data_IF_721197854417
#
_entry.id   IF_721197854417
#
_cell.length_a   1.000
_cell.length_b   1.000
_cell.length_c   1.000
_cell.angle_alpha   90.00
_cell.angle_beta   90.00
_cell.angle_gamma   90.00
#
_symmetry.space_group_name_H-M   'P 1'
#
loop_
_entity.id
_entity.type
_entity.pdbx_description
1 polymer ?
#
# COMPACT_ATOMS: atom_id res chain seq x y z
N UNK A 1 -29.24 2.22 -11.45
CA UNK A 1 -29.80 1.33 -10.22
C UNK A 1 -30.56 1.76 -9.30
N UNK A 2 -31.80 0.82 -9.25
CA UNK A 2 -32.58 1.18 -7.91
C UNK A 2 -32.28 -0.02 -6.72
N UNK A 3 -32.23 1.13 -5.36
CA UNK A 3 -31.85 0.35 -4.21
C UNK A 3 -32.27 -1.09 -3.94
N UNK A 4 -31.09 -1.80 -3.03
CA UNK A 4 -32.06 -3.25 -2.87
C UNK A 4 -30.41 -3.84 -3.27
N UNK A 5 -31.16 -5.66 -3.37
CA UNK A 5 -30.30 -6.74 -3.49
C UNK A 5 -29.59 -6.82 -5.19
N UNK A 6 -28.62 -6.97 -5.52
CA UNK A 6 -27.84 -6.85 -6.28
C UNK A 6 -27.59 -8.45 -6.86
N UNK A 7 -27.96 -8.63 -7.47
CA UNK A 7 -27.74 -9.82 -8.48
C UNK A 7 -26.90 -9.80 -10.14
N UNK A 8 -26.40 -10.65 -10.47
CA UNK A 8 -25.80 -10.89 -11.81
C UNK A 8 -26.62 -10.34 -12.79
N UNK A 9 -28.05 -10.62 -12.94
CA UNK A 9 -28.97 -10.21 -13.48
C UNK A 9 -29.23 -8.67 -13.87
N UNK A 10 -29.49 -8.19 -12.62
CA UNK A 10 -29.85 -6.98 -12.25
C UNK A 10 -28.85 -5.14 -12.68
N UNK A 11 -27.49 -6.04 -12.79
CA UNK A 11 -26.22 -5.38 -13.48
C UNK A 11 -26.73 -5.10 -14.94
N UNK A 12 -26.96 -6.32 -16.02
CA UNK A 12 -26.82 -5.80 -17.22
C UNK A 12 -25.83 -5.45 -17.98
N UNK A 13 -25.64 -5.44 -18.77
CA UNK A 13 -24.43 -5.32 -19.53
C UNK A 13 -24.23 -3.16 -20.23
N UNK A 14 -24.94 -2.74 -19.72
CA UNK A 14 -24.73 -1.10 -19.74
C UNK A 14 -23.39 -0.34 -20.06
N UNK A 15 -22.82 0.44 -20.84
CA UNK A 15 -21.40 0.79 -20.94
C UNK A 15 -21.06 1.67 -19.42
N UNK A 16 -22.33 2.37 -18.82
CA UNK A 16 -22.04 3.25 -17.10
C UNK A 16 -23.32 2.37 -16.33
N UNK A 17 -22.86 1.87 -15.79
CA UNK A 17 -23.59 1.14 -13.85
C UNK A 17 -23.53 2.56 -13.14
N UNK A 18 -24.93 3.23 -13.19
CA UNK A 18 -24.83 4.69 -12.67
C UNK A 18 -26.30 3.76 -11.23
N UNK A 19 -25.96 4.52 -9.85
CA UNK A 19 -26.25 3.40 -8.56
C UNK A 19 -26.76 4.92 -8.22
N UNK A 20 -28.18 5.15 -7.93
CA UNK A 20 -29.11 6.36 -7.01
C UNK A 20 -28.21 6.39 -5.71
N UNK A 21 -28.68 7.25 -4.94
CA UNK A 21 -28.30 7.01 -3.69
C UNK A 21 -29.62 6.25 -3.21
N UNK A 22 -29.26 5.58 -1.84
CA UNK A 22 -29.22 4.23 -1.18
C UNK A 22 -28.65 3.23 -0.82
N UNK A 23 -29.20 2.27 -0.09
CA UNK A 23 -28.31 0.99 0.27
C UNK A 23 -28.51 0.18 -1.26
N UNK A 24 -27.82 -0.83 -1.07
CA UNK A 24 -27.26 -1.83 -2.01
C UNK A 24 -26.33 -3.04 -1.09
N UNK A 25 -26.94 -4.40 -1.79
CA UNK A 25 -26.29 -5.53 -1.32
C UNK A 25 -25.97 -6.46 -2.32
N UNK A 26 -24.75 -7.56 -1.96
CA UNK A 26 -24.39 -8.57 -3.09
C UNK A 26 -24.62 -9.62 -2.08
N UNK A 27 -25.71 -10.47 -3.05
CA UNK A 27 -26.17 -11.60 -2.38
C UNK A 27 -26.49 -12.69 -3.37
N UNK A 28 -25.90 -14.13 -3.18
CA UNK A 28 -25.97 -15.28 -3.32
C UNK A 28 -27.24 -16.23 -2.93
N UNK A 29 -28.16 -17.01 -3.55
CA UNK A 29 -29.10 -17.78 -3.05
C UNK A 29 -29.41 -16.93 -1.76
N UNK A 30 -29.86 -15.48 -1.40
CA UNK A 30 -29.70 -15.15 -0.42
C UNK A 30 -29.17 -14.63 0.80
N UNK A 31 -27.84 -15.36 0.52
CA UNK A 31 -27.11 -15.63 1.37
C UNK A 31 -25.78 -14.48 1.14
N UNK A 32 -25.66 -13.69 2.12
CA UNK A 32 -24.63 -12.39 1.92
C UNK A 32 -23.34 -12.35 2.33
N UNK A 33 -22.00 -11.74 1.37
CA UNK A 33 -20.86 -12.21 1.65
C UNK A 33 -21.06 -13.54 0.58
N UNK A 34 -20.90 -14.15 -0.21
CA UNK A 34 -20.77 -15.06 -0.98
C UNK A 34 -20.74 -14.58 -2.23
N UNK A 35 -20.75 -13.79 -2.56
CA UNK A 35 -20.70 -13.07 -4.24
C UNK A 35 -19.89 -11.41 -4.23
N UNK A 36 -19.27 -11.13 -5.40
CA UNK A 36 -19.23 -9.61 -5.80
C UNK A 36 -19.64 -9.06 -6.76
N UNK A 37 -19.41 -8.18 -7.38
CA UNK A 37 -19.66 -7.22 -8.70
C UNK A 37 -19.25 -7.36 -9.67
N UNK A 38 -19.16 -8.68 -10.38
CA UNK A 38 -18.41 -8.92 -11.56
C UNK A 38 -19.32 -8.07 -12.70
N UNK A 39 -18.49 -6.95 -13.43
CA UNK A 39 -18.97 -6.34 -14.14
C UNK A 39 -18.95 -6.78 -15.98
N UNK A 40 -19.52 -6.54 -16.81
CA UNK A 40 -19.77 -6.87 -18.20
C UNK A 40 -18.46 -6.29 -18.87
N UNK A 41 -18.20 -6.94 -19.54
CA UNK A 41 -16.87 -6.53 -20.36
C UNK A 41 -17.02 -4.69 -21.13
N UNK A 42 -18.84 -4.62 -21.28
CA UNK A 42 -18.85 -3.38 -21.99
C UNK A 42 -19.16 -2.04 -21.05
N UNK A 43 -19.18 -2.87 -19.77
CA UNK A 43 -19.44 -1.58 -18.14
C UNK A 43 -17.54 -1.09 -18.29
N UNK A 44 -17.44 -0.18 -18.32
CA UNK A 44 -16.47 0.37 -17.80
C UNK A 44 -16.26 1.80 -17.02
N UNK A 45 -17.50 2.56 -16.75
CA UNK A 45 -17.88 3.21 -15.81
C UNK A 45 -19.09 3.00 -15.21
N UNK A 46 -18.33 3.17 -13.81
CA UNK A 46 -19.16 2.99 -12.75
C UNK A 46 -19.78 4.21 -11.93
N UNK A 47 -21.04 5.16 -11.81
CA UNK A 47 -20.55 6.23 -11.01
C UNK A 47 -21.83 5.87 -9.83
N UNK A 48 -21.66 6.81 -8.83
CA UNK A 48 -22.35 6.98 -7.52
C UNK A 48 -22.79 8.00 -7.18
N UNK A 49 -24.24 8.64 -6.93
CA UNK A 49 -24.81 9.49 -6.43
C UNK A 49 -23.89 9.59 -4.90
N UNK A 50 -23.77 10.48 -4.41
CA UNK A 50 -23.63 11.01 -2.93
C UNK A 50 -24.89 10.30 -1.98
N UNK A 51 -24.65 9.92 -1.33
CA UNK A 51 -25.63 8.83 -0.44
C UNK A 51 -25.87 7.49 -0.94
N UNK A 52 -25.29 7.00 -1.83
CA UNK A 52 -24.79 5.09 -2.24
C UNK A 52 -24.21 5.06 -1.37
N UNK A 53 -24.42 3.12 -0.54
CA UNK A 53 -24.15 2.69 0.19
C UNK A 53 -24.09 1.02 -0.50
N UNK A 54 -22.82 0.46 -0.29
CA UNK A 54 -23.20 -0.96 -1.40
C UNK A 54 -22.47 -1.63 -0.53
N UNK A 55 -22.78 -2.68 -0.04
CA UNK A 55 -22.26 -3.63 0.63
C UNK A 55 -21.71 -5.24 -0.88
N UNK A 56 -20.74 -4.74 -0.94
CA UNK A 56 -20.18 -5.82 -2.07
C UNK A 56 -18.87 -4.91 -2.45
N UNK A 57 -18.32 -5.61 -3.40
CA UNK A 57 -17.34 -5.34 -4.32
C UNK A 57 -17.02 -5.15 -5.71
N UNK A 58 -16.48 -4.85 -6.42
CA UNK A 58 -16.05 -4.91 -7.94
C UNK A 58 -15.09 -5.49 -8.28
N UNK A 59 -15.50 -6.12 -9.43
CA UNK A 59 -14.23 -6.67 -10.48
C UNK A 59 -14.99 -6.27 -12.00
N UNK A 60 -13.75 -5.26 -12.38
CA UNK A 60 -13.88 -4.95 -13.81
C UNK A 60 -13.35 -6.16 -14.69
N UNK A 61 -13.94 -6.09 -15.80
CA UNK A 61 -13.56 -7.25 -16.96
C UNK A 61 -13.28 -6.64 -18.55
N UNK A 62 -13.49 -5.29 -18.29
CA UNK A 62 -13.84 -4.21 -19.70
C UNK A 62 -12.58 -4.40 -20.32
N UNK A 63 -12.01 -3.66 -21.73
CA UNK A 63 -11.13 -3.88 -22.43
C UNK A 63 -10.93 -2.54 -22.78
N UNK A 64 -11.67 -1.42 -22.52
CA UNK A 64 -11.81 0.13 -22.76
C UNK A 64 -10.34 0.76 -22.34
N UNK A 65 -9.82 1.10 -23.01
CA UNK A 65 -8.15 1.83 -22.78
C UNK A 65 -8.81 2.51 -21.39
N UNK A 66 -9.65 3.22 -20.64
CA UNK A 66 -10.27 3.66 -19.03
C UNK A 66 -11.14 2.71 -19.11
N UNK A 67 -11.47 3.10 -17.61
CA UNK A 67 -12.37 2.52 -16.52
C UNK A 67 -12.56 3.73 -15.63
N UNK A 68 -13.74 3.88 -15.09
CA UNK A 68 -14.04 4.67 -13.96
C UNK A 68 -14.89 4.07 -12.68
N UNK A 69 -14.45 4.10 -11.67
CA UNK A 69 -14.85 4.57 -10.28
C UNK A 69 -15.35 5.44 -9.69
N UNK A 70 -16.39 6.75 -10.21
CA UNK A 70 -16.55 8.02 -9.31
C UNK A 70 -17.43 8.15 -8.73
N UNK A 71 -17.60 9.10 -8.08
CA UNK A 71 -18.79 9.63 -7.09
C UNK A 71 -18.77 9.54 -5.23
N UNK A 72 -19.57 9.80 -4.28
CA UNK A 72 -18.96 9.77 -3.03
C UNK A 72 -20.33 8.75 -2.39
N UNK A 73 -19.68 7.71 -2.78
CA UNK A 73 -20.32 6.48 -2.02
C UNK A 73 -19.37 6.12 -1.02
N UNK A 74 -20.59 5.02 -0.24
CA UNK A 74 -19.63 4.28 0.74
C UNK A 74 -19.84 2.55 0.09
N UNK A 75 -18.57 2.11 -0.42
CA UNK A 75 -18.50 0.50 -0.82
C UNK A 75 -18.06 -0.27 0.19
N UNK A 76 -19.22 -1.37 1.06
CA UNK A 76 -18.38 -1.65 2.18
C UNK A 76 -18.37 -3.32 2.20
N UNK A 77 -17.20 -3.73 2.46
CA UNK A 77 -16.98 -5.05 2.53
C UNK A 77 -17.11 -5.86 3.64
N UNK A 78 -17.97 -5.45 4.67
CA UNK A 78 -18.67 -5.88 5.89
C UNK A 78 -18.97 -7.58 6.28
N UNK A 79 -19.58 -7.69 4.42
CA UNK A 79 -20.19 -8.89 4.64
C UNK A 79 -19.53 -9.97 4.18
N UNK A 80 -18.42 -9.78 3.87
CA UNK A 80 -17.34 -10.56 3.68
C UNK A 80 -16.35 -11.19 4.93
N UNK A 81 -15.82 -12.36 4.87
CA UNK A 81 -15.12 -13.15 6.09
C UNK A 81 -13.69 -12.82 5.80
N UNK A 82 -13.11 -12.35 6.51
CA UNK A 82 -11.31 -12.24 6.42
C UNK A 82 -10.47 -13.38 5.29
N UNK A 83 -10.13 -12.72 4.37
CA UNK A 83 -9.68 -13.43 3.18
C UNK A 83 -10.43 -14.09 2.31
N UNK A 84 -11.92 -13.66 2.53
CA UNK A 84 -12.85 -14.43 1.54
C UNK A 84 -12.37 -14.96 0.49
N UNK A 85 -12.61 -15.75 -0.01
CA UNK A 85 -12.00 -16.29 -1.28
C UNK A 85 -12.99 -16.85 -2.54
N UNK A 86 -12.83 -15.74 -3.41
CA UNK A 86 -13.95 -16.19 -4.70
C UNK A 86 -13.61 -17.10 -5.35
N UNK A 87 -12.96 -17.81 -5.11
CA UNK A 87 -13.08 -19.36 -5.81
C UNK A 87 -13.22 -20.75 -5.12
N UNK A 88 -13.57 -20.41 -3.69
CA UNK A 88 -13.81 -20.75 -2.61
C UNK A 88 -14.75 -20.92 -2.05
N UNK A 89 -16.13 -20.02 -2.52
CA UNK A 89 -17.19 -19.66 -1.88
C UNK A 89 -17.30 -18.67 -1.20
N UNK A 90 -15.78 -17.47 -1.09
CA UNK A 90 -16.02 -16.41 -0.43
C UNK A 90 -15.55 -16.71 1.04
N UNK A 91 -15.49 -18.19 1.24
CA UNK A 91 -14.31 -18.67 2.76
C UNK A 91 -13.05 -18.35 2.84
N UNK A 92 -12.96 -18.11 4.15
CA UNK A 92 -11.82 -17.46 4.78
C UNK A 92 -10.49 -18.43 4.58
N UNK A 93 -10.07 -18.20 3.22
CA UNK A 93 -9.01 -19.16 3.14
C UNK A 93 -8.01 -18.17 2.05
N UNK A 94 -7.04 -17.68 2.38
CA UNK A 94 -6.37 -16.66 1.59
C UNK A 94 -5.48 -17.49 0.47
N UNK A 95 -5.83 -16.81 -0.63
CA UNK A 95 -4.92 -16.78 -2.00
C UNK A 95 -4.69 -15.24 -2.70
N UNK A 96 -3.33 -15.46 -2.55
CA UNK A 96 -2.73 -14.28 -3.19
C UNK A 96 -3.52 -13.32 -4.26
N UNK A 97 -4.28 -14.71 -5.43
CA UNK A 97 -4.63 -13.68 -6.65
C UNK A 97 -6.31 -13.94 -6.27
N UNK A 98 -6.74 -15.17 -5.67
CA UNK A 98 -8.16 -14.68 -5.22
C UNK A 98 -8.62 -14.66 -3.88
N UNK A 99 -8.06 -14.17 -3.26
CA UNK A 99 -9.01 -13.59 -2.28
C UNK A 99 -9.42 -12.12 -2.71
N UNK A 100 -10.68 -12.36 -2.09
CA UNK A 100 -11.01 -10.72 -2.58
C UNK A 100 -10.81 -9.27 -2.46
N UNK A 101 -10.56 -8.22 -3.37
CA UNK A 101 -10.46 -6.99 -3.69
C UNK A 101 -11.60 -6.27 -3.78
N UNK A 102 -11.58 -5.28 -3.18
CA UNK A 102 -12.98 -4.14 -3.18
C UNK A 102 -12.80 -3.50 -4.74
N UNK A 103 -12.11 -3.33 -5.17
CA UNK A 103 -11.65 -2.94 -6.53
C UNK A 103 -10.70 -3.75 -7.12
N UNK A 104 -11.08 -4.84 -8.28
CA UNK A 104 -10.25 -5.61 -9.10
C UNK A 104 -10.35 -5.72 -10.19
N UNK A 105 -9.03 -5.91 -11.18
CA UNK A 105 -9.39 -6.52 -12.41
C UNK A 105 -8.37 -7.59 -12.83
N UNK A 106 -8.66 -8.89 -13.33
CA UNK A 106 -8.11 -9.93 -13.11
C UNK A 106 -7.50 -10.56 -14.71
N UNK A 107 -7.72 -9.29 -15.50
CA UNK A 107 -7.32 -9.59 -16.85
C UNK A 107 -6.77 -8.13 -17.24
N UNK A 108 -6.04 -7.35 -16.96
CA UNK A 108 -5.96 -6.05 -17.36
C UNK A 108 -4.93 -5.90 -18.18
N UNK A 109 -5.76 -4.89 -19.39
CA UNK A 109 -4.61 -4.93 -20.85
C UNK A 109 -3.14 -3.78 -20.75
N UNK A 110 -2.15 -3.85 -21.02
CA UNK A 110 -1.29 -2.72 -20.94
C UNK A 110 -1.95 -1.96 -21.55
N UNK A 111 -1.49 -0.10 -20.69
CA UNK A 111 -2.12 0.97 -20.76
C UNK A 111 -3.27 1.14 -20.87
N UNK A 112 -4.13 0.83 -20.16
CA UNK A 112 -5.23 0.40 -19.73
C UNK A 112 -5.09 1.69 -18.16
N UNK A 113 -6.33 2.52 -18.18
CA UNK A 113 -6.17 3.87 -17.30
C UNK A 113 -7.25 3.26 -16.22
N UNK A 114 -6.88 3.33 -14.80
CA UNK A 114 -7.67 3.28 -14.07
C UNK A 114 -8.17 4.66 -13.16
N UNK A 115 -9.39 5.19 -13.37
CA UNK A 115 -9.68 6.62 -12.87
C UNK A 115 -10.67 6.26 -11.05
N UNK A 116 -10.24 6.28 -10.12
CA UNK A 116 -11.07 6.15 -8.85
C UNK A 116 -11.46 7.65 -8.37
N UNK A 117 -12.24 8.33 -8.53
CA UNK A 117 -12.29 9.41 -8.20
C UNK A 117 -13.81 9.76 -7.54
N UNK A 118 -13.43 9.98 -5.40
CA UNK A 118 -14.77 10.06 -4.48
C UNK A 118 -15.03 8.74 -3.68
N UNK A 119 -14.93 7.09 -4.08
CA UNK A 119 -15.06 6.72 -2.91
C UNK A 119 -14.49 6.65 -2.07
N UNK A 120 -15.50 6.15 -0.93
CA UNK A 120 -15.14 5.61 0.42
C UNK A 120 -15.29 3.96 0.50
N UNK A 121 -14.19 3.37 0.96
CA UNK A 121 -13.90 2.23 1.24
C UNK A 121 -14.40 2.00 2.47
N UNK A 122 -15.19 1.09 3.04
CA UNK A 122 -15.36 0.29 4.24
C UNK A 122 -14.95 -0.92 4.48
N UNK A 123 -14.17 -1.61 5.54
CA UNK A 123 -14.46 -2.91 5.72
C UNK A 123 -13.63 -4.32 5.07
N UNK A 124 -13.00 -3.60 4.08
CA UNK A 124 -12.23 -4.48 3.21
C UNK A 124 -11.59 -5.99 3.79
N UNK A 125 -12.14 -7.03 3.47
CA UNK A 125 -12.07 -7.96 3.76
C UNK A 125 -10.39 -8.87 3.66
N UNK A 126 -9.68 -7.98 2.36
CA UNK A 126 -8.06 -8.47 2.29
C UNK A 126 -7.70 -7.31 1.46
N UNK A 127 -6.38 -7.46 0.45
CA UNK A 127 -6.09 -6.24 0.38
C UNK A 127 -7.36 -5.65 -0.71
N UNK A 128 -6.95 -4.08 -1.01
CA UNK A 128 -8.05 -3.59 -1.34
C UNK A 128 -8.36 -2.91 -3.02
N UNK A 129 -7.18 -3.25 -3.31
CA UNK A 129 -7.03 -2.99 -4.90
C UNK A 129 -5.37 -3.52 -5.22
N UNK A 130 -6.08 -4.79 -6.21
CA UNK A 130 -4.87 -4.92 -7.56
C UNK A 130 -5.70 -5.35 -9.11
N UNK A 131 -4.36 -4.89 -10.01
CA UNK A 131 -4.82 -5.13 -11.28
C UNK A 131 -3.55 -6.25 -12.14
N UNK A 132 -4.28 -6.89 -12.07
CA UNK A 132 -3.90 -8.20 -12.79
C UNK A 132 -3.70 -8.35 -14.16
N UNK A 133 -2.32 -8.24 -14.44
CA UNK A 133 -1.71 -8.34 -15.86
C UNK A 133 -2.84 -9.23 -16.88
N UNK A 134 -3.69 -9.19 -18.12
CA UNK A 134 -3.61 -9.98 -18.79
C UNK A 134 -2.60 -11.66 -18.98
N UNK A 135 -1.65 -10.36 -19.82
CA UNK A 135 -0.22 -11.63 -19.99
C UNK A 135 0.29 -11.76 -18.64
N UNK A 136 1.35 -12.81 -18.60
CA UNK A 136 2.28 -13.19 -17.52
C UNK A 136 3.22 -11.88 -18.10
N UNK A 137 3.67 -11.12 -16.66
CA UNK A 137 4.71 -9.87 -17.00
C UNK A 137 5.95 -11.11 -16.11
N UNK A 138 7.14 -10.88 -16.76
CA UNK A 138 8.42 -11.48 -16.06
C UNK A 138 8.79 -10.76 -14.81
N UNK A 139 8.50 -9.45 -14.58
CA UNK A 139 8.37 -8.83 -13.06
C UNK A 139 6.95 -8.14 -12.77
N UNK A 140 6.88 -7.95 -11.70
CA UNK A 140 5.38 -7.40 -11.47
C UNK A 140 5.15 -6.34 -11.49
N UNK A 141 6.71 -5.54 -11.62
CA UNK A 141 6.82 -3.96 -11.32
C UNK A 141 6.53 -3.48 -13.38
N UNK A 142 6.45 -4.70 -14.30
CA UNK A 142 6.39 -4.32 -15.73
C UNK A 142 5.12 -4.26 -16.25
N UNK A 143 3.88 -4.09 -14.81
CA UNK A 143 2.84 -3.99 -15.54
C UNK A 143 2.40 -2.34 -15.95
N UNK A 144 2.02 -2.70 -17.10
CA UNK A 144 1.95 -0.97 -17.67
C UNK A 144 0.80 -0.92 -17.36
N UNK A 145 0.00 -1.32 -16.71
CA UNK A 145 -1.24 -0.32 -16.14
C UNK A 145 -1.28 1.46 -15.46
N UNK A 146 -2.17 1.79 -15.61
CA UNK A 146 -1.97 3.04 -14.90
C UNK A 146 -3.06 3.58 -14.13
N UNK A 147 -3.12 4.32 -12.70
CA UNK A 147 -4.03 4.89 -11.63
C UNK A 147 -3.88 6.26 -11.62
N UNK A 148 -5.38 6.68 -12.04
CA UNK A 148 -5.49 7.92 -11.44
C UNK A 148 -6.63 7.87 -10.25
N UNK A 149 -6.16 7.55 -8.75
CA UNK A 149 -6.86 8.06 -8.04
C UNK A 149 -6.62 9.16 -7.20
N UNK A 150 -7.82 10.46 -7.02
CA UNK A 150 -8.19 11.18 -5.84
C UNK A 150 -9.73 11.41 -5.21
N UNK A 151 -9.48 11.70 -4.03
CA UNK A 151 -10.20 12.09 -3.24
C UNK A 151 -11.12 10.80 -2.40
N UNK A 152 -10.08 9.41 -2.62
CA UNK A 152 -10.64 8.11 -2.48
C UNK A 152 -10.12 8.14 -0.30
N UNK A 153 -10.78 7.33 -0.24
CA UNK A 153 -11.49 7.19 1.41
C UNK A 153 -11.02 5.77 1.95
N UNK A 154 -10.33 4.97 2.56
CA UNK A 154 -10.15 3.43 3.29
C UNK A 154 -10.05 3.76 4.72
N UNK A 155 -11.76 3.13 5.36
CA UNK A 155 -12.14 3.07 6.74
C UNK A 155 -12.26 1.71 7.24
N UNK A 156 -12.59 1.41 8.44
CA UNK A 156 -12.12 0.29 8.90
C UNK A 156 -11.46 -0.85 8.70
N UNK A 157 -10.80 -0.76 8.00
CA UNK A 157 -9.55 -1.68 7.48
C UNK A 157 -8.85 -2.44 8.72
N UNK A 158 -9.68 -3.42 9.96
CA UNK A 158 -8.89 -3.76 11.08
C UNK A 158 -8.20 -5.03 10.74
N UNK A 159 -8.74 -6.08 10.11
CA UNK A 159 -8.02 -7.00 9.50
C UNK A 159 -6.46 -7.45 9.01
N UNK A 160 -5.88 -8.07 9.28
CA UNK A 160 -4.70 -7.86 8.40
C UNK A 160 -4.48 -7.87 7.16
N UNK A 161 -3.75 -7.81 6.25
CA UNK A 161 -3.77 -7.67 4.86
C UNK A 161 -4.44 -6.87 4.56
N UNK A 162 -5.09 -5.74 4.93
CA UNK A 162 -5.67 -4.78 4.76
C UNK A 162 -5.14 -3.39 3.95
N UNK A 163 -4.48 -3.79 3.37
CA UNK A 163 -3.47 -2.52 2.07
C UNK A 163 -4.30 -1.46 1.89
N UNK A 164 -3.11 -0.44 1.19
CA UNK A 164 -3.45 0.94 0.56
C UNK A 164 -3.68 0.21 -0.66
N UNK A 165 -4.07 0.84 -1.70
CA UNK A 165 -3.81 0.67 -3.07
C UNK A 165 -2.45 0.28 -3.96
N UNK A 166 -2.51 -0.41 -4.78
CA UNK A 166 -0.68 -0.69 -5.38
C UNK A 166 -0.42 0.40 -6.14
N UNK A 167 0.14 1.39 -6.42
CA UNK A 167 0.91 2.44 -6.70
C UNK A 167 1.61 2.22 -8.34
N UNK A 168 0.45 1.90 -9.36
CA UNK A 168 0.80 2.12 -10.49
C UNK A 168 1.16 3.09 -11.10
N UNK A 169 1.75 3.38 -12.37
CA UNK A 169 2.02 4.50 -12.88
C UNK A 169 0.88 5.77 -12.80
N UNK A 170 1.02 6.78 -12.97
CA UNK A 170 0.15 8.03 -12.55
C UNK A 170 0.14 8.60 -11.31
N UNK A 171 -1.16 9.05 -10.89
CA UNK A 171 -1.13 9.89 -9.39
C UNK A 171 -2.38 9.31 -8.64
N UNK A 172 -1.85 9.71 -7.75
CA UNK A 172 -2.44 9.79 -6.19
C UNK A 172 -2.86 10.68 -5.76
N UNK A 173 -3.79 11.19 -5.07
CA UNK A 173 -3.91 12.97 -4.32
C UNK A 173 -5.47 12.70 -3.61
N UNK A 174 -5.17 14.05 -2.39
CA UNK A 174 -5.81 13.65 -1.60
C UNK A 174 -6.71 12.60 -1.25
N UNK A 175 -6.06 11.97 -0.20
CA UNK A 175 -6.59 10.40 0.37
C UNK A 175 -6.58 10.39 1.44
N UNK A 176 -7.30 9.36 2.25
CA UNK A 176 -7.20 8.74 3.86
C UNK A 176 -7.30 8.08 3.89
N UNK A 177 -6.37 6.90 4.26
CA UNK A 177 -6.28 5.57 4.36
C UNK A 177 -6.20 4.79 5.83
N UNK A 178 -7.34 4.20 6.35
CA UNK A 178 -6.86 3.69 7.76
C UNK A 178 -6.66 1.86 7.13
N UNK A 179 -5.32 1.84 7.54
CA UNK A 179 -4.73 0.36 7.02
C UNK A 179 -4.38 -0.30 8.54
N UNK A 180 -4.39 -1.34 8.15
CA UNK A 180 -3.58 -2.90 9.22
C UNK A 180 -2.72 -3.75 8.12
N UNK A 181 -2.34 -2.84 7.07
CA UNK A 181 -0.89 -3.53 6.12
C UNK A 181 -0.41 -2.07 5.69
N UNK A 182 0.56 -2.89 4.35
CA UNK A 182 1.43 -1.99 3.78
C UNK A 182 0.57 -0.61 3.04
N UNK A 183 0.65 0.71 3.05
CA UNK A 183 0.18 1.35 3.42
C UNK A 183 -0.19 2.14 1.84
N UNK A 184 1.35 2.39 1.42
CA UNK A 184 1.54 2.96 0.17
C UNK A 184 2.73 2.11 -0.21
N UNK A 185 2.56 1.01 -1.62
CA UNK A 185 3.17 -0.06 -1.63
C UNK A 185 3.72 0.53 -3.41
N UNK A 186 5.12 1.12 -3.28
CA UNK A 186 5.83 1.58 -4.64
C UNK A 186 6.39 0.66 -5.28
N UNK A 187 5.68 -0.29 -5.76
CA UNK A 187 6.78 -1.45 -6.71
C UNK A 187 6.05 -1.02 -8.39
N UNK A 188 5.91 -0.22 -8.76
CA UNK A 188 5.86 0.70 -10.11
C UNK A 188 6.49 2.04 -10.47
N UNK A 189 7.09 2.19 -11.61
CA UNK A 189 8.12 3.58 -11.62
C UNK A 189 6.55 4.37 -12.24
N UNK A 190 6.92 5.52 -12.18
CA UNK A 190 5.87 6.62 -12.99
C UNK A 190 5.16 7.27 -11.90
N UNK A 191 5.23 6.72 -10.25
CA UNK A 191 3.95 6.99 -9.71
C UNK A 191 3.93 8.14 -8.93
N UNK A 192 3.11 9.28 -8.74
CA UNK A 192 3.19 10.54 -8.58
C UNK A 192 1.58 10.71 -7.18
N UNK A 193 2.37 10.92 -6.33
CA UNK A 193 1.83 10.81 -5.25
C UNK A 193 2.28 12.29 -4.18
N UNK A 194 0.54 12.81 -3.87
CA UNK A 194 0.45 14.02 -3.20
C UNK A 194 -0.43 14.69 -2.31
N UNK A 195 -0.31 14.65 -0.95
CA UNK A 195 -1.57 14.78 0.13
C UNK A 195 -2.43 13.07 0.54
N UNK A 196 -1.46 12.63 1.17
CA UNK A 196 -1.64 11.26 1.88
C UNK A 196 -2.02 11.43 3.47
N UNK A 197 -3.39 11.14 3.73
CA UNK A 197 -3.10 11.01 5.22
C UNK A 197 -3.11 9.69 5.31
N UNK A 198 -2.91 9.60 6.25
CA UNK A 198 -2.50 7.61 7.00
C UNK A 198 -3.13 7.27 8.37
N UNK A 199 -4.02 6.68 8.63
CA UNK A 199 -4.20 5.87 10.42
C UNK A 199 -3.85 4.85 9.83
N UNK A 200 -2.05 4.10 10.42
CA UNK A 200 -1.88 3.02 10.98
C UNK A 200 -2.21 2.44 11.84
N UNK A 201 -2.90 0.83 11.81
CA UNK A 201 -3.02 0.38 12.61
C UNK A 201 -1.72 -0.34 13.28
N UNK A 202 -1.40 -1.78 13.10
CA UNK A 202 -0.23 -2.10 13.48
C UNK A 202 0.81 -3.34 12.83
N UNK A 203 0.60 -3.62 11.68
CA UNK A 203 1.25 -4.48 10.84
C UNK A 203 1.38 -3.52 9.92
N UNK A 204 2.78 -3.84 8.80
CA UNK A 204 3.82 -3.43 7.84
C UNK A 204 3.49 -1.81 7.52
N UNK A 205 4.74 -1.81 6.98
CA UNK A 205 5.24 -0.22 7.10
C UNK A 205 4.31 0.86 6.17
N UNK A 206 3.90 1.89 6.13
CA UNK A 206 3.90 3.50 5.66
C UNK A 206 4.20 2.95 4.24
N UNK A 207 4.99 3.09 3.26
CA UNK A 207 5.53 2.91 2.91
C UNK A 207 6.83 1.77 2.51
N UNK A 208 5.81 0.71 1.65
CA UNK A 208 6.73 -0.43 1.29
C UNK A 208 7.07 -0.60 -0.05
N UNK A 209 8.62 -0.70 -0.16
CA UNK A 209 9.45 -1.45 -1.36
C UNK A 209 9.90 -2.80 -1.57
N UNK A 210 9.94 -3.22 -0.52
CA UNK A 210 10.51 -4.73 -0.73
C UNK A 210 9.60 -6.05 -0.96
N UNK A 211 9.82 -7.47 -0.40
CA UNK A 211 9.32 -8.40 -0.71
C UNK A 211 9.98 -9.35 -2.16
N UNK A 212 10.57 -8.15 -2.67
CA UNK A 212 11.26 -9.01 -4.07
C UNK A 212 12.38 -7.93 -4.48
N UNK A 213 13.01 -7.91 -5.46
CA UNK A 213 14.27 -6.98 -5.97
C UNK A 213 13.37 -6.13 -7.27
N UNK A 214 13.61 -5.06 -6.99
CA UNK A 214 12.66 -4.26 -8.08
C UNK A 214 13.26 -3.16 -8.63
N UNK A 215 13.20 -2.98 -10.13
CA UNK A 215 13.52 -1.95 -10.81
C UNK A 215 12.54 -0.68 -11.03
N UNK A 216 12.38 0.04 -10.19
CA UNK A 216 11.71 1.62 -9.99
C UNK A 216 12.23 2.86 -10.04
N UNK A 217 11.70 3.88 -10.83
CA UNK A 217 12.02 5.07 -10.81
C UNK A 217 11.20 5.74 -11.26
N UNK A 218 11.49 7.49 -11.27
CA UNK A 218 10.57 8.11 -11.86
C UNK A 218 9.73 8.24 -10.26
N UNK A 219 9.69 8.28 -9.15
CA UNK A 219 8.49 8.21 -8.50
C UNK A 219 8.57 9.51 -7.31
N UNK A 220 8.00 10.07 -6.77
CA UNK A 220 7.49 11.45 -5.91
C UNK A 220 6.42 10.75 -5.33
N UNK A 221 6.43 11.48 -3.50
CA UNK A 221 5.53 10.87 -2.67
C UNK A 221 6.06 12.64 -1.45
N UNK A 222 4.77 13.34 -1.81
CA UNK A 222 4.53 14.46 -0.61
C UNK A 222 3.56 14.56 0.18
N UNK A 223 3.68 15.43 1.04
CA UNK A 223 2.38 15.87 1.96
C UNK A 223 1.88 14.77 2.38
N UNK A 224 2.61 13.74 3.48
CA UNK A 224 2.28 12.65 4.05
C UNK A 224 2.17 13.05 5.71
N UNK A 225 0.89 12.56 6.14
CA UNK A 225 -0.10 12.52 7.33
C UNK A 225 0.07 11.41 7.68
N UNK A 226 0.71 11.24 8.96
CA UNK A 226 0.61 9.96 9.17
C UNK A 226 0.13 10.14 10.86
N UNK A 227 -1.51 10.08 11.45
CA UNK A 227 -1.70 10.80 12.23
C UNK A 227 -1.95 9.99 13.41
N UNK A 228 -1.87 8.90 13.24
CA UNK A 228 -1.77 7.73 13.84
C UNK A 228 -1.41 6.35 13.20
N UNK A 229 -0.48 5.90 14.74
CA UNK A 229 -0.04 4.63 14.57
C UNK A 229 -0.40 3.56 15.66
N UNK A 230 -0.39 2.20 15.56
CA UNK A 230 -0.53 1.36 16.99
C UNK A 230 0.44 0.40 16.94
N UNK A 231 1.80 0.02 16.05
CA UNK A 231 2.83 -1.16 16.13
C UNK A 231 3.12 -1.68 17.53
N UNK A 232 2.82 -2.83 17.81
CA UNK A 232 2.99 -3.36 19.06
C UNK A 232 4.58 -3.82 19.54
N UNK A 233 5.17 -3.98 18.40
CA UNK A 233 6.73 -4.39 18.48
C UNK A 233 7.50 -4.43 17.53
N UNK A 234 8.83 -4.34 17.13
CA UNK A 234 9.68 -3.80 16.16
C UNK A 234 9.65 -5.31 15.38
N UNK A 235 9.75 -5.32 14.12
CA UNK A 235 9.34 -6.54 13.21
C UNK A 235 10.28 -6.24 11.71
N UNK A 236 10.95 -6.82 11.17
CA UNK A 236 12.00 -6.63 9.97
C UNK A 236 11.17 -7.46 8.86
N UNK A 237 10.65 -8.63 9.43
CA UNK A 237 9.85 -9.12 7.84
C UNK A 237 8.73 -8.55 7.52
N UNK A 238 7.78 -8.00 8.81
CA UNK A 238 6.56 -7.02 8.31
C UNK A 238 7.20 -5.24 9.18
N UNK A 239 8.28 -4.88 8.04
CA UNK A 239 8.77 -3.90 8.80
C UNK A 239 7.66 -2.89 9.86
N UNK A 240 7.97 -2.71 11.12
CA UNK A 240 6.93 -1.99 11.63
C UNK A 240 7.78 -0.21 11.74
N UNK A 241 7.68 0.29 10.34
CA UNK A 241 8.47 1.53 10.37
C UNK A 241 7.71 2.41 9.33
N UNK A 242 7.96 3.59 9.20
CA UNK A 242 7.41 4.85 7.91
C UNK A 242 8.03 3.79 6.80
N UNK A 243 9.31 3.86 6.76
CA UNK A 243 10.21 3.96 5.27
C UNK A 243 10.24 2.21 5.18
N UNK A 244 9.69 0.92 4.60
CA UNK A 244 9.87 -0.48 4.70
C UNK A 244 10.33 -1.03 3.86
N UNK A 245 10.92 -2.20 3.62
CA UNK A 245 11.36 -2.74 2.57
C UNK A 245 11.69 -4.13 3.00
N UNK A 246 10.84 -4.97 3.24
CA UNK A 246 10.62 -6.49 3.47
C UNK A 246 11.45 -7.33 2.85
N UNK A 247 12.00 -8.21 3.70
CA UNK A 247 12.69 -9.15 2.73
C UNK A 247 11.97 -10.11 1.72
N UNK A 248 12.53 -10.70 1.26
CA UNK A 248 11.98 -11.62 0.42
C UNK A 248 10.54 -12.90 0.52
N UNK A 249 9.47 -12.40 0.35
CA UNK A 249 8.35 -13.17 0.20
C UNK A 249 8.42 -14.34 0.37
N UNK A 250 8.83 -15.05 -1.07
CA UNK A 250 8.97 -16.45 -2.05
C UNK A 250 10.45 -16.52 -2.10
N UNK A 251 11.04 -18.04 -2.88
CA UNK A 251 12.05 -18.24 -3.01
C UNK A 251 12.23 -18.03 -4.70
N UNK A 252 13.11 -18.06 -5.15
CA UNK A 252 14.46 -17.66 -4.87
C UNK A 252 14.94 -16.46 -4.06
N UNK A 253 15.79 -16.25 -2.85
CA UNK A 253 15.90 -15.58 -1.93
C UNK A 253 17.04 -14.71 -2.41
N UNK A 254 17.30 -14.16 -3.83
CA UNK A 254 18.43 -13.92 -4.48
C UNK A 254 18.57 -12.40 -4.50
N UNK A 255 19.15 -11.57 -3.55
CA UNK A 255 19.59 -9.93 -4.22
C UNK A 255 19.98 -9.88 -5.14
N UNK A 256 19.78 -8.39 -6.40
CA UNK A 256 20.07 -8.36 -7.75
C UNK A 256 19.98 -6.96 -8.01
N UNK A 257 22.01 -6.80 -8.00
CA UNK A 257 22.57 -5.82 -8.10
C UNK A 257 22.04 -5.10 -9.52
N UNK A 258 21.56 -5.38 -10.46
CA UNK A 258 21.10 -5.08 -11.72
C UNK A 258 20.14 -3.87 -11.79
N UNK A 259 19.18 -4.72 -10.59
CA UNK A 259 17.78 -3.42 -10.43
C UNK A 259 18.22 -2.60 -9.42
N UNK A 260 17.63 -1.10 -9.69
CA UNK A 260 17.24 -0.07 -8.78
C UNK A 260 15.89 0.49 -8.31
N UNK A 261 16.19 0.83 -7.18
CA UNK A 261 14.31 1.79 -6.61
C UNK A 261 14.76 2.99 -6.45
N UNK A 262 14.63 4.27 -7.24
CA UNK A 262 14.59 5.16 -6.97
C UNK A 262 13.63 6.79 -6.40
N UNK A 263 13.36 7.20 -5.40
CA UNK A 263 12.22 7.58 -5.17
C UNK A 263 12.76 9.00 -4.61
N UNK A 264 11.91 10.36 -4.74
CA UNK A 264 11.65 11.24 -4.04
C UNK A 264 10.61 11.62 -3.02
N UNK A 265 10.90 11.41 -1.35
CA UNK A 265 9.66 10.99 -0.31
C UNK A 265 9.85 13.06 0.37
N UNK A 266 8.86 13.79 0.32
CA UNK A 266 8.93 15.50 0.95
C UNK A 266 7.87 15.19 1.79
N UNK A 267 8.37 16.06 2.96
CA UNK A 267 7.16 16.40 3.77
C UNK A 267 6.20 15.35 4.39
N UNK A 268 7.26 14.62 5.20
CA UNK A 268 6.49 13.28 5.99
C UNK A 268 5.87 13.79 7.91
N UNK A 269 5.18 13.68 8.24
CA UNK A 269 4.85 14.16 9.29
C UNK A 269 4.06 12.72 9.80
N UNK A 270 4.64 12.52 11.54
CA UNK A 270 3.89 11.59 12.17
C UNK A 270 3.99 12.14 13.51
N UNK A 271 2.70 12.26 13.92
CA UNK A 271 1.76 12.26 15.06
C UNK A 271 1.79 11.20 16.33
N UNK A 272 1.90 12.02 17.43
CA UNK A 272 1.88 11.37 18.39
C UNK A 272 3.39 10.57 18.93
N UNK A 273 3.22 9.16 18.86
CA UNK A 273 5.00 8.72 19.46
C UNK A 273 4.52 7.43 17.69
N UNK A 274 5.92 7.73 17.43
CA UNK A 274 6.18 7.27 15.93
C UNK A 274 7.09 6.40 16.23
N UNK A 275 6.99 5.35 15.27
CA UNK A 275 8.45 3.66 15.35
C UNK A 275 9.01 4.28 14.61
N UNK A 276 9.78 3.83 14.34
CA UNK A 276 11.22 3.18 13.66
C UNK A 276 10.77 4.04 12.01
N UNK A 277 11.89 5.06 11.39
CA UNK A 277 12.27 5.50 10.65
C UNK A 277 11.92 4.81 9.05
N UNK A 278 13.61 3.77 9.35
CA UNK A 278 13.38 3.11 8.36
C UNK A 278 13.25 1.71 9.07
N UNK A 279 13.02 0.86 8.35
CA UNK A 279 13.37 -1.06 8.27
C UNK A 279 13.64 -1.64 7.18
N UNK A 280 14.24 -1.58 6.58
CA UNK A 280 14.49 -1.98 5.26
C UNK A 280 15.76 -3.12 5.15
N UNK A 281 15.43 -4.35 4.37
CA UNK A 281 15.87 -5.80 3.83
C UNK A 281 16.22 -5.16 2.31
N UNK A 282 17.60 -4.45 2.33
CA UNK A 282 18.14 -3.87 0.65
C UNK A 282 18.35 -5.51 -0.15
N UNK A 283 17.43 -5.36 -1.18
CA UNK A 283 17.15 -6.50 -2.09
C UNK A 283 17.61 -6.42 -3.60
N UNK A 284 17.72 -4.90 -3.93
CA UNK A 284 18.15 -4.34 -5.05
C UNK A 284 19.10 -2.74 -4.53
N UNK A 285 19.34 -1.90 -5.56
CA UNK A 285 20.12 -0.88 -5.43
C UNK A 285 19.27 0.12 -4.75
N UNK A 286 19.24 1.16 -3.96
CA UNK A 286 18.46 2.21 -3.33
C UNK A 286 19.04 3.70 -4.36
N UNK A 287 18.41 4.07 -4.61
CA UNK A 287 18.91 6.27 -4.76
C UNK A 287 17.28 6.71 -3.97
N UNK A 288 17.49 7.01 -2.52
CA UNK A 288 16.52 7.52 -1.81
C UNK A 288 16.69 9.11 -1.44
N UNK A 289 16.06 10.23 -2.01
CA UNK A 289 15.73 11.57 -1.12
C UNK A 289 14.70 11.20 -0.18
N UNK A 290 15.13 11.71 1.07
CA UNK A 290 13.70 11.85 1.88
C UNK A 290 14.28 13.22 2.47
N UNK A 291 12.77 14.18 2.12
CA UNK A 291 13.04 15.67 2.80
C UNK A 291 12.42 15.99 3.64
N UNK A 292 12.41 16.74 4.89
CA UNK A 292 11.78 17.27 5.54
C UNK A 292 10.46 16.67 6.41
N UNK A 293 11.20 15.35 6.96
CA UNK A 293 10.35 14.67 8.05
C UNK A 293 10.58 15.08 9.06
N UNK A 294 9.45 14.76 10.05
CA UNK A 294 8.63 15.51 11.19
C UNK A 294 8.07 14.76 12.21
N UNK A 295 8.95 14.15 13.06
CA UNK A 295 8.15 13.12 14.47
C UNK A 295 7.75 14.25 15.17
N UNK A 296 6.38 14.06 15.48
CA UNK A 296 5.89 14.87 17.02
C UNK A 296 7.07 14.16 18.39
N UNK A 297 6.90 12.85 18.60
CA UNK A 297 7.80 11.70 19.38
C UNK A 297 8.32 10.83 18.59
N UNK A 298 9.35 9.95 18.83
CA UNK A 298 9.97 8.70 18.27
C UNK A 298 9.89 8.26 19.77
N UNK A 299 9.38 6.92 19.31
CA UNK A 299 9.22 5.71 20.36
C UNK A 299 11.11 5.36 21.07
N UNK A 300 11.40 5.63 22.43
CA UNK A 300 12.69 5.74 23.07
C UNK A 300 12.89 4.30 24.00
N UNK A 301 12.13 3.76 24.64
CA UNK A 301 12.37 2.46 24.96
C UNK A 301 13.15 1.75 24.42
N UNK A 302 14.20 1.31 25.60
CA UNK A 302 15.50 0.81 25.43
C UNK A 302 15.16 -0.98 25.23
N UNK A 303 14.14 -1.61 25.59
CA UNK A 303 13.68 -3.11 25.27
C UNK A 303 12.86 -3.57 24.94
N UNK A 304 12.12 -2.83 24.13
CA UNK A 304 11.22 -2.84 22.92
C UNK A 304 11.73 -2.09 21.97
N UNK A 305 12.33 -1.28 21.60
CA UNK A 305 13.19 -0.75 20.48
C UNK A 305 12.03 -0.41 19.39
N UNK A 306 11.13 0.17 19.30
CA UNK A 306 9.99 0.30 18.40
C UNK A 306 10.47 1.38 17.44
N UNK A 307 11.39 2.12 18.45
CA UNK A 307 11.57 3.26 17.60
C UNK A 307 13.41 3.34 16.64
N UNK A 308 13.74 2.19 16.94
CA UNK A 308 15.16 1.62 16.47
C UNK A 308 14.96 1.53 14.68
N UNK A 309 15.53 2.06 13.58
CA UNK A 309 15.58 2.09 12.52
C UNK A 309 16.70 1.16 12.08
N UNK A 310 16.48 0.05 11.46
CA UNK A 310 17.62 -0.84 10.98
C UNK A 310 17.38 -0.84 9.36
N UNK A 311 19.13 -0.72 9.14
CA UNK A 311 19.05 -1.19 7.50
C UNK A 311 20.31 -2.65 7.00
N UNK A 312 19.31 -3.34 6.72
CA UNK A 312 20.13 -4.79 6.68
C UNK A 312 21.24 -5.21 7.51
N UNK A 313 20.58 -5.52 8.43
CA UNK A 313 21.61 -5.84 9.58
C UNK A 313 20.49 -6.72 10.58
N UNK A 314 21.36 -7.95 11.27
CA UNK A 314 20.58 -8.40 12.08
C UNK A 314 21.19 -7.45 13.46
N UNK A 315 19.62 -6.95 14.14
CA UNK A 315 19.62 -5.90 15.63
C UNK A 315 18.96 -6.69 16.74
N UNK A 316 18.40 -8.01 16.47
CA UNK A 316 17.87 -8.56 17.74
C UNK A 316 16.84 -9.20 16.86
N UNK A 317 16.16 -9.61 18.53
CA UNK A 317 14.84 -10.69 17.99
C UNK A 317 14.06 -9.64 16.99
N UNK A 318 13.24 -10.50 16.33
CA UNK A 318 12.34 -9.87 15.08
C UNK A 318 12.81 -9.26 14.37
N UNK A 319 14.18 -8.69 14.83
CA UNK A 319 15.05 -7.59 14.28
C UNK A 319 16.12 -8.34 12.68
N UNK A 320 15.67 -9.16 12.29
CA UNK A 320 16.50 -8.94 10.82
C UNK A 320 16.29 -9.11 9.57
N UNK A 321 16.84 -8.16 8.80
CA UNK A 321 16.66 -7.58 7.89
C UNK A 321 18.74 -7.77 6.73
N UNK A 322 19.07 -8.50 7.32
CA UNK A 322 20.29 -9.11 6.72
C UNK A 322 19.91 -10.07 5.58
N UNK A 323 20.15 -9.70 4.25
CA UNK A 323 20.43 -10.88 3.21
C UNK A 323 21.10 -11.16 2.72
N UNK A 324 21.91 -12.48 2.29
CA UNK A 324 23.36 -12.51 1.79
C UNK A 324 23.33 -12.03 0.43
N UNK A 325 25.00 -11.44 0.29
CA UNK A 325 24.96 -11.14 -0.96
C UNK A 325 24.32 -9.04 -1.23
N UNK A 326 23.85 -8.94 0.05
CA UNK A 326 23.66 -7.39 0.16
C UNK A 326 24.79 -6.59 0.07
N UNK A 327 26.00 -6.32 0.69
CA UNK A 327 27.13 -6.14 0.69
C UNK A 327 27.35 -5.68 -0.63
N UNK A 328 27.07 -6.41 -1.86
CA UNK A 328 27.09 -6.01 -3.30
C UNK A 328 26.08 -4.71 -3.84
N UNK A 329 25.25 -4.32 -3.11
CA UNK A 329 24.20 -2.70 -3.31
C UNK A 329 24.73 -1.85 -3.06
N UNK A 330 24.66 -1.13 -3.57
CA UNK A 330 24.21 0.53 -2.69
C UNK A 330 22.83 0.79 -2.21
N UNK A 331 23.16 2.10 -1.39
CA UNK A 331 22.18 2.21 -0.29
C UNK A 331 21.18 3.91 -0.73
N UNK A 332 22.66 4.25 -0.95
CA UNK A 332 22.24 5.76 -2.20
C UNK A 332 20.54 6.89 -1.18
N UNK A 333 20.80 6.66 -0.12
CA UNK A 333 20.24 7.14 0.81
C UNK A 333 20.27 8.45 1.53
N UNK A 334 19.55 9.39 1.19
CA UNK A 334 20.52 10.83 1.57
C UNK A 334 18.65 11.61 2.60
N UNK A 335 18.84 11.39 3.23
CA UNK A 335 17.70 11.77 4.47
C UNK A 335 18.09 13.47 5.15
N UNK A 336 17.32 14.73 4.43
CA UNK A 336 17.30 16.12 5.00
C UNK A 336 16.13 16.47 5.79
N UNK A 337 17.05 17.69 7.20
CA UNK A 337 15.86 18.21 7.44
C UNK A 337 15.21 17.47 8.45
N UNK A 338 15.51 16.09 8.83
CA UNK A 338 14.41 15.05 9.84
C UNK A 338 14.99 16.05 10.92
N UNK A 339 13.34 16.00 12.10
CA UNK A 339 13.21 16.39 13.12
C UNK A 339 12.41 15.54 14.25
N UNK A 340 12.93 15.09 15.28
CA UNK A 340 12.12 14.43 16.22
C UNK A 340 11.73 15.47 17.66
N UNK A 341 10.80 16.00 18.16
CA UNK A 341 10.16 16.75 19.51
C UNK A 341 10.80 18.05 18.81
N UNK A 342 10.96 18.64 17.88
CA UNK A 342 11.27 19.43 17.43
C UNK A 342 12.87 19.82 16.87
N UNK A 343 13.77 18.55 17.59
CA UNK A 343 15.55 18.86 17.30
C UNK A 343 15.97 18.19 15.82
N UNK A 344 16.69 18.39 15.65
CA UNK A 344 17.07 18.04 14.14
C UNK A 344 18.07 16.35 14.31
N UNK A 345 17.71 16.17 13.92
CA UNK A 345 18.74 14.88 13.39
C UNK A 345 19.86 14.46 12.43
N UNK A 346 21.04 14.83 12.64
CA UNK A 346 22.44 15.00 12.25
C UNK A 346 23.73 14.21 11.80
N UNK A 347 24.46 14.67 11.19
CA UNK A 347 25.94 13.66 11.32
C UNK A 347 26.38 13.36 13.07
N UNK A 348 26.03 14.36 14.14
CA UNK A 348 26.30 13.87 15.64
C UNK A 348 25.56 12.99 16.37
N UNK A 349 24.21 12.92 16.19
CA UNK A 349 23.13 12.60 16.73
C UNK A 349 22.69 11.18 16.18
N UNK A 350 22.58 10.76 15.49
CA UNK A 350 21.72 9.70 14.48
C UNK A 350 21.98 8.58 15.03
N UNK A 351 22.50 8.12 15.41
CA UNK A 351 23.12 6.38 16.06
C UNK A 351 22.13 6.04 16.96
N UNK A 352 22.07 4.98 17.10
CA UNK A 352 21.28 3.80 17.91
C UNK A 352 20.99 4.40 19.24
N UNK A 353 21.55 4.78 20.09
CA UNK A 353 21.49 5.22 21.56
C UNK A 353 21.70 6.73 21.20
N UNK A 354 21.56 7.33 20.27
CA UNK A 354 21.37 8.80 19.98
C UNK A 354 19.56 9.17 19.81
N UNK A 355 19.54 10.84 19.24
CA UNK A 355 17.79 10.94 18.69
C UNK A 355 17.40 10.29 17.48
N UNK A 356 18.89 9.80 16.72
CA UNK A 356 17.72 9.23 15.69
C UNK A 356 17.47 7.78 15.41
N UNK A 357 18.11 6.84 16.53
CA UNK A 357 18.07 5.28 16.65
C UNK A 357 18.33 4.85 15.68
N UNK A 358 19.30 5.49 14.41
CA UNK A 358 19.49 4.70 13.28
C UNK A 358 20.31 3.44 13.40
N UNK A 359 20.28 2.51 12.65
CA UNK A 359 21.50 1.15 12.63
C UNK A 359 21.99 1.14 11.47
N UNK A 360 22.50 1.06 10.33
CA UNK A 360 23.24 0.51 9.05
C UNK A 360 24.21 -0.49 9.15
N UNK A 361 24.04 -1.34 8.48
CA UNK A 361 25.49 -2.39 8.03
C UNK A 361 26.35 -1.79 7.52
N UNK A 362 27.45 -2.11 8.32
CA UNK A 362 28.77 -1.42 7.91
C UNK A 362 29.00 -1.49 6.41
N UNK A 363 28.94 -2.69 5.92
CA UNK A 363 28.60 -2.43 4.44
C UNK A 363 28.29 -1.14 3.55
N UNK A 364 27.67 -0.70 3.74
CA UNK A 364 26.61 0.51 3.38
C UNK A 364 27.16 2.23 4.07
N UNK A 365 28.10 1.97 4.40
CA UNK A 365 29.47 3.06 5.27
C UNK A 365 29.86 3.83 4.21
N UNK A 366 29.12 5.36 4.12
CA UNK A 366 29.50 6.58 2.91
C UNK A 366 28.57 6.21 2.03
N UNK A 367 27.86 5.34 1.87
CA UNK A 367 26.64 5.26 0.67
C UNK A 367 24.94 5.81 1.53
N UNK A 368 24.99 6.40 2.51
CA UNK A 368 24.18 7.18 3.09
C UNK A 368 24.44 8.37 4.41
N UNK A 369 23.43 9.31 3.94
CA UNK A 369 23.55 10.39 4.93
C UNK A 369 22.34 10.76 5.24
N UNK A 370 22.87 11.38 6.57
CA UNK A 370 21.41 12.81 7.29
C UNK A 370 22.08 13.85 7.60
N UNK A 371 21.15 14.61 6.94
CA UNK A 371 22.39 16.31 6.97
C UNK A 371 21.26 17.21 7.35
#
# INVERSE_FOLDING_TARGET
>A
MKPGSLTREALGSKTTLYFEAGVYWVEKDGILGKDHIKLFPSTHYVYFEPGTYIKGAFEYTTRYPDFYTVGHAVVSGENYAYMANTIKDCTAVKDDRYSLRMFWHQSIMDNQTWHCIGPTLNAPPFNTMDLHPMNHTPHEEDNKVQSHIQDYKQVGAFYFQTDGTQMYKGTVRDVFWHVNDDAIKLYHAGAQLEGLTVWKARNNAIIQMGWKPRDVSDVSVKHVRLIHNRWIQPNAYVPSAILGASPFYADPKLVDPSRKTSLHISDLVCEGVCAALMTMAPLQNFDLLVENVHFEKMHDDVTVRLGHSVVGMHAGENMNNYTPGQGNLTLGIVIRNWTIGGQRVDGTNWSEHQLGQVSVHPDFEGDWSIE
#
